data_IF_793501299596
#
_entry.id   IF_793501299596
#
_cell.length_a   1.000
_cell.length_b   1.000
_cell.length_c   1.000
_cell.angle_alpha   90.00
_cell.angle_beta   90.00
_cell.angle_gamma   90.00
#
_symmetry.space_group_name_H-M   'P 1'
#
loop_
_entity.id
_entity.type
_entity.pdbx_description
1 polymer ?
#
# COMPACT_ATOMS: atom_id res chain seq x y z
N UNK A 1 -25.70 17.99 7.38
CA UNK A 1 -24.18 18.53 7.72
C UNK A 1 -23.58 17.68 6.60
N UNK A 2 -22.90 18.24 5.60
CA UNK A 2 -22.50 17.38 4.28
C UNK A 2 -20.88 17.31 4.33
N UNK A 3 -19.96 16.44 4.12
CA UNK A 3 -18.72 16.56 3.92
C UNK A 3 -18.33 16.29 2.32
N UNK A 4 -17.88 17.25 2.23
CA UNK A 4 -17.37 17.75 0.25
C UNK A 4 -16.12 17.10 0.48
N UNK A 5 -16.18 16.94 -1.56
CA UNK A 5 -14.87 16.83 -1.94
C UNK A 5 -14.11 17.64 -2.16
N UNK A 6 -13.14 18.31 -2.14
CA UNK A 6 -11.88 18.95 -2.40
C UNK A 6 -11.89 18.89 -4.36
N UNK A 7 -11.90 19.90 -5.08
CA UNK A 7 -11.94 19.79 -6.23
C UNK A 7 -10.45 19.64 -7.02
N UNK A 8 -9.17 20.08 -5.86
CA UNK A 8 -8.09 19.45 -6.74
C UNK A 8 -7.46 18.46 -6.17
N UNK A 9 -7.39 18.14 -4.49
CA UNK A 9 -6.78 17.29 -3.67
C UNK A 9 -7.76 16.11 -3.63
N UNK A 10 -8.98 16.35 -4.00
CA UNK A 10 -10.24 15.04 -3.75
C UNK A 10 -10.27 14.66 -2.09
N UNK A 11 -9.67 15.33 -1.08
CA UNK A 11 -9.66 15.25 0.36
C UNK A 11 -10.99 15.69 0.61
N UNK A 12 -11.24 15.30 1.64
CA UNK A 12 -11.96 15.74 2.73
C UNK A 12 -12.55 17.42 2.93
N UNK A 13 -13.71 18.11 2.70
CA UNK A 13 -13.74 19.20 3.22
C UNK A 13 -14.67 19.68 4.07
N UNK A 14 -14.31 19.39 5.36
CA UNK A 14 -15.63 19.92 6.67
C UNK A 14 -15.81 20.88 6.38
N UNK A 15 -17.29 21.50 6.99
CA UNK A 15 -17.66 22.84 7.23
C UNK A 15 -16.91 23.84 8.05
N UNK A 16 -16.76 24.97 7.62
CA UNK A 16 -15.81 25.98 8.55
C UNK A 16 -14.64 25.64 7.79
N UNK A 17 -14.46 24.63 6.88
CA UNK A 17 -12.91 25.10 6.33
C UNK A 17 -12.55 25.12 4.67
N UNK A 18 -11.71 25.14 4.44
CA UNK A 18 -11.18 25.83 2.72
C UNK A 18 -11.67 27.00 2.23
N UNK A 19 -12.22 26.60 1.37
CA UNK A 19 -12.56 27.86 -0.06
C UNK A 19 -13.27 27.55 -0.90
N UNK A 20 -14.72 28.44 -1.34
CA UNK A 20 -15.78 27.66 -2.35
C UNK A 20 -15.01 28.88 -2.98
N UNK A 21 -14.75 29.01 -4.73
CA UNK A 21 -15.07 29.69 -5.32
C UNK A 21 -15.80 29.38 -6.56
N UNK A 22 -17.11 30.51 -6.52
CA UNK A 22 -17.75 30.16 -7.46
C UNK A 22 -17.80 30.83 -9.07
N UNK A 23 -17.93 30.07 -10.36
CA UNK A 23 -17.56 30.88 -11.10
C UNK A 23 -18.70 31.21 -12.31
N UNK A 24 -18.55 32.12 -13.37
CA UNK A 24 -19.85 32.50 -13.62
C UNK A 24 -20.77 31.22 -14.54
N UNK A 25 -20.50 30.54 -14.94
CA UNK A 25 -21.12 29.62 -15.27
C UNK A 25 -21.84 28.72 -13.80
N UNK A 26 -21.92 29.20 -12.85
CA UNK A 26 -22.42 28.67 -11.94
C UNK A 26 -21.95 27.62 -11.80
N UNK A 27 -20.87 27.11 -11.73
CA UNK A 27 -19.73 25.99 -11.01
C UNK A 27 -19.25 26.41 -9.95
N UNK A 28 -19.42 25.52 -8.99
CA UNK A 28 -19.07 25.64 -7.55
C UNK A 28 -17.52 24.53 -7.28
N UNK A 29 -16.75 25.12 -7.24
CA UNK A 29 -15.32 24.48 -6.79
C UNK A 29 -14.94 24.39 -5.43
N UNK A 30 -14.94 23.66 -4.93
CA UNK A 30 -14.84 23.31 -3.30
C UNK A 30 -13.25 23.23 -3.15
N UNK A 31 -12.47 23.67 -2.27
CA UNK A 31 -10.92 23.75 -1.97
C UNK A 31 -10.66 23.60 -0.21
N UNK A 32 -9.83 21.96 -0.23
CA UNK A 32 -9.49 21.64 1.44
C UNK A 32 -8.61 22.96 1.73
N UNK A 33 -7.23 23.49 1.18
CA UNK A 33 -6.96 24.85 1.63
C UNK A 33 -6.59 25.59 0.65
N UNK A 34 -5.43 26.29 1.25
CA UNK A 34 -5.18 27.46 0.38
C UNK A 34 -3.96 27.00 -0.99
N UNK A 35 -3.09 25.82 -0.48
CA UNK A 35 -2.55 25.54 -1.50
C UNK A 35 -3.57 24.90 -2.74
N UNK A 36 -4.68 24.10 -2.37
CA UNK A 36 -5.47 23.49 -3.56
C UNK A 36 -5.80 24.77 -4.72
N UNK A 37 -6.48 25.99 -3.87
CA UNK A 37 -6.77 26.98 -4.24
C UNK A 37 -5.77 27.95 -5.36
N UNK A 38 -4.89 28.29 -4.85
CA UNK A 38 -3.50 28.81 -5.32
C UNK A 38 -3.04 27.81 -7.07
N UNK A 39 -2.82 26.34 -6.64
CA UNK A 39 -2.75 25.72 -7.85
C UNK A 39 -4.14 25.48 -9.04
N UNK A 40 -5.40 25.99 -8.59
CA UNK A 40 -6.70 26.05 -9.48
C UNK A 40 -6.06 27.25 -9.90
N UNK A 41 -5.78 28.45 -9.31
CA UNK A 41 -5.19 29.75 -10.01
C UNK A 41 -4.35 29.74 -10.52
N UNK A 42 -3.60 28.67 -10.92
CA UNK A 42 -2.41 28.42 -11.40
C UNK A 42 -2.34 27.82 -12.73
N UNK A 43 -3.33 27.54 -12.81
CA UNK A 43 -4.21 26.52 -13.73
C UNK A 43 -3.60 24.75 -14.08
N UNK A 44 -2.90 24.75 -12.86
CA UNK A 44 -2.48 23.77 -12.56
C UNK A 44 -3.56 22.39 -13.22
N UNK A 45 -2.87 21.59 -13.87
CA UNK A 45 -3.88 20.55 -13.93
C UNK A 45 -3.75 19.31 -13.06
N UNK A 46 -4.94 18.62 -11.89
CA UNK A 46 -4.12 18.12 -11.21
C UNK A 46 -4.37 16.31 -11.79
N UNK A 47 -4.68 16.21 -12.90
CA UNK A 47 -3.78 14.74 -13.35
C UNK A 47 -2.48 14.51 -13.31
N UNK A 48 -2.04 15.90 -13.80
CA UNK A 48 -0.22 16.11 -13.42
C UNK A 48 0.42 16.25 -12.24
N UNK A 49 -0.37 16.51 -11.29
CA UNK A 49 -0.26 16.49 -10.03
C UNK A 49 0.12 15.49 -9.31
N UNK A 50 1.18 15.12 -9.27
CA UNK A 50 1.88 13.82 -8.18
C UNK A 50 0.86 13.21 -7.25
N UNK A 51 0.62 14.42 -6.33
CA UNK A 51 0.54 14.38 -4.79
C UNK A 51 -1.42 14.15 -4.80
N UNK A 52 -1.93 14.43 -5.85
CA UNK A 52 -3.65 14.35 -5.54
C UNK A 52 -3.79 12.99 -6.10
N UNK A 53 -5.30 12.94 -5.81
CA UNK A 53 -6.14 11.63 -5.94
C UNK A 53 -6.11 11.03 -7.29
N UNK A 54 -5.91 12.62 -8.08
CA UNK A 54 -6.80 11.89 -9.26
C UNK A 54 -5.83 11.68 -10.54
N UNK A 55 -4.40 12.13 -10.17
CA UNK A 55 -2.89 11.73 -10.47
C UNK A 55 -2.69 10.03 -10.10
N UNK A 56 -2.89 9.76 -9.04
CA UNK A 56 -3.13 8.28 -8.36
C UNK A 56 -3.84 7.15 -9.01
N UNK A 57 -5.17 8.29 -9.09
CA UNK A 57 -6.27 7.06 -9.95
C UNK A 57 -6.06 6.68 -11.54
N UNK A 58 -5.36 8.04 -11.82
CA UNK A 58 -4.78 7.83 -13.64
C UNK A 58 -3.68 6.90 -13.58
N UNK A 59 -3.01 6.82 -12.75
CA UNK A 59 -1.75 6.45 -12.69
C UNK A 59 -1.64 4.57 -12.37
N UNK A 60 -3.04 4.52 -12.06
CA UNK A 60 -3.36 2.83 -11.21
C UNK A 60 -2.47 2.83 -10.55
N UNK A 61 -2.07 3.80 -9.04
CA UNK A 61 -1.48 3.65 -7.75
C UNK A 61 -2.57 3.46 -6.72
N UNK A 62 -4.12 3.85 -7.33
CA UNK A 62 -5.02 3.71 -6.22
C UNK A 62 -5.89 2.67 -7.16
N UNK A 63 -6.57 1.91 -6.28
CA UNK A 63 -7.66 0.61 -7.19
C UNK A 63 -8.98 2.11 -7.69
N UNK A 64 -9.37 1.28 -9.08
CA UNK A 64 -10.24 2.52 -9.62
C UNK A 64 -11.24 1.93 -9.83
N UNK A 65 -11.67 0.34 -9.66
CA UNK A 65 -13.04 -0.53 -10.22
C UNK A 65 -12.76 -1.35 -8.98
N UNK A 66 -13.95 -1.28 -8.31
CA UNK A 66 -14.48 -2.07 -7.10
C UNK A 66 -15.59 -1.51 -6.56
N UNK A 67 -16.69 -2.26 -6.02
CA UNK A 67 -18.12 -2.75 -5.79
C UNK A 67 -18.28 -2.07 -4.92
N UNK A 68 -17.46 -2.16 -3.57
CA UNK A 68 -17.24 -0.58 -2.60
C UNK A 68 -17.51 0.50 -3.07
N UNK A 69 -17.09 0.83 -3.91
CA UNK A 69 -17.19 2.19 -4.82
C UNK A 69 -18.83 2.54 -4.94
N UNK A 70 -19.54 1.96 -5.20
CA UNK A 70 -20.80 2.41 -5.73
C UNK A 70 -21.74 2.71 -4.85
N UNK A 71 -21.81 2.00 -3.39
CA UNK A 71 -21.95 2.42 -2.30
C UNK A 71 -21.81 3.81 -2.10
N UNK A 72 -21.12 4.73 -2.15
CA UNK A 72 -21.03 6.11 -2.23
C UNK A 72 -22.01 6.86 -3.01
N UNK A 73 -22.17 6.26 -4.06
CA UNK A 73 -23.12 7.41 -4.90
C UNK A 73 -24.19 7.96 -4.14
N UNK A 74 -24.36 9.38 -4.95
CA UNK A 74 -24.77 10.35 -4.36
C UNK A 74 -26.53 9.92 -5.11
N UNK A 75 -27.33 9.87 -4.05
CA UNK A 75 -28.59 9.25 -4.32
C UNK A 75 -29.55 10.61 -4.43
N UNK A 76 -30.46 11.12 -5.77
CA UNK A 76 -31.03 11.89 -5.80
C UNK A 76 -32.52 12.28 -5.80
N UNK A 77 -33.48 10.57 -5.03
CA UNK A 77 -34.50 10.34 -4.66
C UNK A 77 -34.06 10.34 -3.14
N UNK A 78 -34.96 10.97 -2.52
CA UNK A 78 -35.15 10.24 -1.04
C UNK A 78 -36.46 9.34 -0.80
N UNK A 79 -35.96 8.55 -0.07
CA UNK A 79 -36.88 7.68 0.57
C UNK A 79 -37.40 7.58 1.07
N UNK A 80 -38.76 7.21 2.01
CA UNK A 80 -39.27 7.31 3.40
C UNK A 80 -38.26 6.97 4.21
N UNK A 81 -38.31 7.64 5.60
CA UNK A 81 -37.38 6.79 6.88
C UNK A 81 -38.14 5.67 7.21
N UNK A 82 -37.59 4.39 7.43
CA UNK A 82 -37.29 3.30 7.70
C UNK A 82 -36.70 2.99 9.01
N UNK A 83 -37.12 2.96 10.15
CA UNK A 83 -36.22 2.48 11.31
C UNK A 83 -34.98 1.29 10.77
N UNK A 84 -35.84 0.03 10.86
CA UNK A 84 -35.06 -0.93 10.40
C UNK A 84 -33.91 -0.71 8.70
N UNK A 85 -34.11 0.08 8.08
CA UNK A 85 -33.38 -0.10 7.42
C UNK A 85 -32.35 0.68 7.60
N UNK A 86 -32.22 1.57 7.89
CA UNK A 86 -31.25 2.66 9.07
C UNK A 86 -30.14 1.87 9.60
N UNK A 87 -30.77 1.17 10.31
CA UNK A 87 -30.18 0.07 12.04
C UNK A 87 -29.22 -0.82 10.56
N UNK A 88 -29.99 -1.47 9.68
CA UNK A 88 -29.23 -2.70 8.83
C UNK A 88 -28.05 -1.49 8.03
N UNK A 89 -28.42 -0.22 7.64
CA UNK A 89 -27.43 0.76 7.23
C UNK A 89 -25.99 0.94 8.04
N UNK A 90 -26.48 1.53 8.98
CA UNK A 90 -25.46 1.62 10.04
C UNK A 90 -24.42 0.70 11.22
N UNK A 91 -25.28 -0.57 10.31
CA UNK A 91 -24.21 -1.55 10.53
C UNK A 91 -23.30 -2.50 9.45
N UNK A 92 -23.93 -1.97 8.43
CA UNK A 92 -22.96 -2.50 6.90
C UNK A 92 -22.29 -1.55 6.88
N UNK A 93 -22.25 0.32 6.60
CA UNK A 93 -21.06 0.74 6.97
C UNK A 93 -19.58 0.67 7.19
N UNK A 94 -19.80 0.06 8.52
CA UNK A 94 -18.10 -0.21 8.86
C UNK A 94 -17.53 -1.16 8.44
N UNK A 95 -18.44 -2.65 8.09
CA UNK A 95 -18.04 -3.39 7.78
C UNK A 95 -17.76 -3.48 6.14
N UNK A 96 -18.49 -2.65 5.19
CA UNK A 96 -17.98 -2.03 3.39
C UNK A 96 -16.36 -1.24 3.94
N UNK A 97 -16.57 -0.59 4.85
CA UNK A 97 -15.44 0.74 5.39
C UNK A 97 -14.05 -0.62 5.40
N UNK A 98 -13.79 -1.60 6.22
CA UNK A 98 -13.47 -2.21 6.57
C UNK A 98 -12.78 -3.43 5.38
N UNK A 99 -13.69 -4.08 4.63
CA UNK A 99 -13.39 -4.40 3.42
C UNK A 99 -12.29 -3.53 2.43
N UNK A 100 -12.98 -2.49 1.80
CA UNK A 100 -12.71 -1.76 1.51
C UNK A 100 -11.10 -1.25 1.55
N UNK A 101 -10.54 -1.29 2.89
CA UNK A 101 -9.10 -0.85 3.58
C UNK A 101 -8.52 -1.89 3.12
N UNK A 102 -8.87 -3.33 3.62
CA UNK A 102 -7.82 -4.50 3.16
C UNK A 102 -7.86 -4.72 1.68
N UNK A 103 -8.88 -4.38 0.70
CA UNK A 103 -8.40 -4.26 -0.68
C UNK A 103 -7.18 -4.05 -1.55
N UNK A 104 -7.66 -2.31 -0.27
CA UNK A 104 -6.44 -1.16 -0.83
C UNK A 104 -5.53 -1.95 -0.63
N UNK A 105 -5.15 -2.10 0.87
CA UNK A 105 -3.71 -2.99 1.60
C UNK A 105 -3.29 -3.42 0.50
N UNK A 106 -4.09 -4.57 0.02
CA UNK A 106 -3.93 -5.63 -0.84
C UNK A 106 -3.28 -5.48 -2.32
N UNK A 107 -3.82 -4.14 -3.08
CA UNK A 107 -3.30 -3.70 -4.56
C UNK A 107 -2.18 -3.07 -3.94
N UNK A 108 -2.13 -2.21 -2.46
CA UNK A 108 -0.46 -1.40 -2.26
C UNK A 108 0.98 -2.23 -2.44
N UNK A 109 -0.04 -3.79 -1.45
CA UNK A 109 1.47 -4.87 -1.43
C UNK A 109 1.77 -5.54 -2.91
N UNK A 110 0.79 -5.81 -3.53
CA UNK A 110 0.91 -6.48 -4.94
C UNK A 110 1.25 -5.65 -5.94
N UNK A 111 1.30 -4.34 -5.61
CA UNK A 111 2.02 -3.41 -6.65
C UNK A 111 3.74 -3.35 -6.38
N UNK A 112 4.06 -3.10 -4.88
CA UNK A 112 5.31 -3.01 -3.77
C UNK A 112 6.43 -4.40 -3.96
N UNK A 113 5.91 -5.56 -4.36
CA UNK A 113 6.34 -6.63 -4.16
C UNK A 113 7.57 -6.90 -5.46
N UNK A 114 7.45 -5.94 -6.47
CA UNK A 114 8.46 -6.07 -7.59
C UNK A 114 9.28 -5.13 -6.52
N UNK A 115 9.30 -4.14 -6.49
CA UNK A 115 10.50 -3.59 -5.66
C UNK A 115 11.43 -4.24 -5.17
N UNK A 116 11.46 -5.39 -4.08
CA UNK A 116 11.95 -6.29 -3.69
C UNK A 116 12.93 -6.90 -4.32
N UNK A 117 12.58 -7.94 -5.43
CA UNK A 117 14.13 -8.03 -6.22
C UNK A 117 14.63 -7.24 -7.09
N UNK A 118 14.03 -5.99 -7.35
CA UNK A 118 15.01 -4.98 -8.13
C UNK A 118 15.74 -4.16 -6.95
N UNK A 119 15.49 -3.89 -5.96
CA UNK A 119 16.79 -3.86 -5.10
C UNK A 119 17.47 -4.38 -4.81
N UNK A 120 17.31 -5.84 -4.40
CA UNK A 120 18.28 -7.04 -3.76
C UNK A 120 19.22 -6.73 -5.22
N UNK A 121 18.47 -7.02 -6.72
CA UNK A 121 19.70 -6.56 -7.48
C UNK A 121 20.28 -5.61 -7.25
N UNK A 122 20.19 -4.29 -7.48
CA UNK A 122 21.25 -3.17 -7.00
C UNK A 122 22.01 -3.21 -5.88
N UNK A 123 21.55 -4.04 -4.80
CA UNK A 123 22.74 -4.08 -3.74
C UNK A 123 23.37 -5.42 -4.07
N UNK A 124 22.91 -6.16 -4.58
CA UNK A 124 24.54 -7.32 -5.33
C UNK A 124 25.11 -6.62 -6.55
N UNK A 125 24.67 -5.36 -7.00
CA UNK A 125 25.45 -4.96 -8.02
C UNK A 125 26.63 -4.03 -7.23
N UNK A 126 26.07 -3.26 -6.51
CA UNK A 126 26.62 -1.94 -5.47
C UNK A 126 27.54 -2.85 -4.74
N UNK A 127 27.11 -4.07 -4.02
CA UNK A 127 28.34 -4.80 -3.31
C UNK A 127 29.18 -5.60 -4.71
N UNK A 128 29.13 -5.77 -5.85
CA UNK A 128 30.48 -6.07 -7.07
C UNK A 128 31.41 -4.93 -7.15
N UNK A 129 30.74 -3.75 -7.32
CA UNK A 129 31.53 -2.35 -7.77
C UNK A 129 32.46 -2.31 -6.60
N UNK A 130 31.59 -2.54 -5.39
CA UNK A 130 32.73 -1.75 -3.83
C UNK A 130 33.13 -2.72 -3.05
N UNK A 131 33.33 -3.91 -3.81
CA UNK A 131 33.61 -5.14 -2.58
C UNK A 131 35.15 -4.49 -1.96
N UNK A 132 35.84 -3.58 -2.38
CA UNK A 132 36.71 -3.45 -1.34
C UNK A 132 36.79 -2.04 -0.14
N UNK A 133 35.88 -1.48 -0.54
CA UNK A 133 35.24 -0.68 0.73
C UNK A 133 34.34 -1.73 1.91
N UNK A 134 34.49 -2.86 1.89
CA UNK A 134 33.75 -3.91 3.02
C UNK A 134 35.16 -4.40 3.73
N UNK A 135 34.93 -4.41 5.10
CA UNK A 135 35.94 -4.32 5.69
C UNK A 135 36.11 -6.52 5.14
N UNK A 136 37.00 -7.20 4.89
CA UNK A 136 37.13 -8.53 4.39
C UNK A 136 36.86 -9.76 5.77
N UNK A 137 36.03 -9.98 5.82
CA UNK A 137 35.38 -11.09 6.91
C UNK A 137 36.79 -11.83 7.35
N UNK A 138 37.19 -11.93 8.28
CA UNK A 138 38.02 -12.59 8.64
C UNK A 138 37.00 -14.25 9.16
N UNK A 139 37.43 -14.85 8.26
CA UNK A 139 36.69 -16.30 8.08
C UNK A 139 37.81 -17.30 9.47
N UNK A 140 37.30 -17.58 10.72
CA UNK A 140 38.14 -18.33 11.14
C UNK A 140 37.39 -19.67 10.68
N UNK A 141 38.72 -19.80 10.36
CA UNK A 141 38.61 -21.37 9.33
C UNK A 141 38.09 -22.98 10.48
N UNK A 142 37.06 -22.57 10.87
CA UNK A 142 36.53 -23.88 11.44
C UNK A 142 36.42 -25.28 10.45
N UNK A 143 37.71 -25.67 10.52
CA UNK A 143 37.73 -27.41 9.42
C UNK A 143 36.52 -27.83 10.18
N UNK A 144 35.53 -28.42 9.20
CA UNK A 144 34.58 -29.28 9.50
C UNK A 144 35.16 -30.84 9.88
N UNK A 145 35.71 -31.21 10.73
CA UNK A 145 36.46 -32.58 11.49
C UNK A 145 35.12 -33.79 10.61
N UNK A 146 35.35 -34.36 9.90
CA UNK A 146 34.84 -35.22 9.33
C UNK A 146 35.04 -36.84 9.92
N UNK A 147 33.86 -37.18 10.43
CA UNK A 147 34.20 -38.41 11.33
C UNK A 147 33.92 -39.52 10.55
N UNK A 148 35.34 -40.01 10.38
CA UNK A 148 35.41 -41.64 10.15
C UNK A 148 34.93 -42.38 10.69
N UNK A 149 33.67 -42.98 9.99
CA UNK A 149 33.43 -44.11 11.23
C UNK A 149 34.53 -45.43 10.55
N UNK A 150 35.01 -45.52 12.30
CA UNK A 150 36.08 -46.63 11.67
C UNK A 150 35.23 -47.88 12.03
N UNK A 151 35.37 -49.07 11.44
CA UNK A 151 35.20 -50.44 11.14
C UNK A 151 36.02 -51.43 12.28
N UNK A 152 35.40 -51.35 13.62
CA UNK A 152 36.07 -52.99 14.37
C UNK A 152 35.95 -53.65 13.46
N UNK A 153 37.64 -54.37 13.64
CA UNK A 153 37.72 -55.21 13.34
C UNK A 153 37.43 -56.93 14.20
N UNK A 154 36.60 -57.65 14.25
CA UNK A 154 36.35 -58.90 15.15
C UNK A 154 37.46 -59.37 14.73
N UNK A 155 38.23 -59.84 15.95
CA UNK A 155 39.69 -61.20 16.67
C UNK A 155 38.95 -61.76 16.68
N UNK A 156 39.42 -62.84 15.74
CA UNK A 156 39.30 -64.04 16.05
C UNK A 156 40.23 -65.05 16.98
N UNK A 157 40.13 -64.90 18.53
CA UNK A 157 41.02 -65.14 19.60
C UNK A 157 40.14 -66.28 20.29
N UNK A 158 39.55 -67.62 20.18
CA UNK A 158 38.78 -68.26 21.11
C UNK A 158 39.24 -69.72 20.19
N UNK A 159 40.46 -70.48 20.26
CA UNK A 159 40.42 -71.62 20.16
C UNK A 159 41.22 -72.52 21.25
N UNK A 160 41.48 -73.33 22.43
CA UNK A 160 41.48 -74.29 23.00
C UNK A 160 41.57 -73.81 24.45
N UNK A 161 40.12 -74.17 25.51
CA UNK A 161 40.31 -74.86 26.42
C UNK A 161 39.16 -75.53 27.06
N UNK A 162 39.10 -77.06 25.93
CA UNK A 162 38.60 -78.48 26.86
C UNK A 162 39.76 -78.80 27.35
#
# INVERSE_FOLDING_TARGET
>A
MRLEKCWFCSSTVYPGHGIQFVRNDAKIFRFCRSKCHKNFKMKRNPRKVKWTKAYRRLRGKDMTQDATFEFERKRNRPERYDRNVTEQTLKAIPLITKIRHERQKKHITERQKGGKSMVRKSDAKELDQFIDMVPKQETENYVAKQKVLVSQLKTEENLMEE
#
